data_IF_352888025971
#
_entry.id   IF_352888025971
#
_cell.length_a   1.000
_cell.length_b   1.000
_cell.length_c   1.000
_cell.angle_alpha   90.00
_cell.angle_beta   90.00
_cell.angle_gamma   90.00
#
_symmetry.space_group_name_H-M   'P 1'
#
loop_
_entity.id
_entity.type
_entity.pdbx_description
1 polymer ?
#
# COMPACT_ATOMS: atom_id res chain seq x y z
N UNK A 1 6.83 -17.46 -7.05
CA UNK A 1 7.68 -18.04 -5.59
C UNK A 1 7.03 -17.27 -5.05
N UNK A 2 6.53 -18.36 -3.58
CA UNK A 2 5.94 -17.67 -2.45
C UNK A 2 6.63 -17.15 -1.75
N UNK A 3 6.17 -15.94 -0.70
CA UNK A 3 6.81 -15.36 -0.10
C UNK A 3 6.35 -15.63 1.36
N UNK A 4 7.04 -15.28 2.57
CA UNK A 4 6.68 -15.52 3.98
C UNK A 4 6.91 -13.91 4.77
N UNK A 5 5.95 -13.73 5.29
CA UNK A 5 6.50 -12.85 6.66
C UNK A 5 5.70 -13.25 8.01
N UNK A 6 6.40 -12.85 9.52
CA UNK A 6 6.04 -12.73 10.68
C UNK A 6 5.68 -11.78 11.11
N UNK A 7 4.49 -11.72 11.61
CA UNK A 7 3.71 -10.55 12.08
C UNK A 7 3.97 -10.71 13.52
N UNK A 8 4.83 -9.69 14.13
CA UNK A 8 5.25 -9.88 15.86
C UNK A 8 3.22 -9.34 16.60
N UNK A 9 2.69 -8.83 15.84
CA UNK A 9 1.05 -8.29 16.16
C UNK A 9 0.46 -7.81 14.66
N UNK A 10 -0.67 -8.87 14.70
CA UNK A 10 -1.53 -8.27 13.64
C UNK A 10 -2.92 -8.32 13.81
N UNK A 11 -3.62 -7.12 13.27
CA UNK A 11 -5.45 -6.92 13.60
C UNK A 11 -5.98 -8.49 12.59
N UNK A 12 -6.43 -8.96 12.98
CA UNK A 12 -7.41 -10.44 12.68
C UNK A 12 -8.60 -9.91 12.65
N UNK A 13 -9.64 -10.62 12.01
CA UNK A 13 -11.66 -10.80 12.34
C UNK A 13 -11.28 -11.05 13.32
N UNK A 14 -11.08 -12.02 13.95
CA UNK A 14 -11.22 -12.40 15.34
C UNK A 14 -9.89 -11.28 16.65
N UNK A 15 -10.18 -10.55 16.31
CA UNK A 15 -9.23 -9.19 16.70
C UNK A 15 -7.78 -9.11 16.92
N UNK A 16 -6.91 -8.41 17.57
CA UNK A 16 -6.06 -8.37 17.94
C UNK A 16 -5.17 -10.01 17.81
N UNK A 17 -3.73 -10.72 17.50
CA UNK A 17 -2.97 -11.64 17.12
C UNK A 17 -1.83 -11.13 17.65
N UNK A 18 -1.21 -12.37 17.75
CA UNK A 18 0.61 -11.98 18.43
C UNK A 18 0.75 -13.30 17.75
N UNK A 19 2.25 -13.00 17.13
CA UNK A 19 3.19 -14.22 16.44
C UNK A 19 2.56 -15.29 15.14
N UNK A 20 2.32 -14.18 14.22
CA UNK A 20 1.24 -14.93 13.02
C UNK A 20 2.10 -14.89 11.58
N UNK A 21 2.66 -16.52 11.80
CA UNK A 21 2.94 -16.03 10.37
C UNK A 21 2.07 -16.33 9.02
N UNK A 22 2.28 -15.86 8.15
CA UNK A 22 1.55 -15.47 7.27
C UNK A 22 2.41 -15.83 5.94
N UNK A 23 1.36 -16.52 5.03
CA UNK A 23 2.14 -16.82 3.35
C UNK A 23 1.20 -16.12 2.33
N UNK A 24 2.35 -15.52 1.39
CA UNK A 24 1.70 -14.60 0.34
C UNK A 24 2.43 -15.53 -1.17
N UNK A 25 0.91 -15.88 -1.81
CA UNK A 25 1.45 -16.84 -3.19
C UNK A 25 1.74 -15.86 -3.98
N UNK A 26 2.59 -16.09 -5.13
CA UNK A 26 2.48 -15.29 -6.38
C UNK A 26 1.33 -14.31 -7.09
N UNK A 27 0.26 -14.78 -6.86
CA UNK A 27 -0.53 -14.04 -7.30
C UNK A 27 -0.96 -12.94 -6.17
N UNK A 28 -0.77 -12.99 -4.94
CA UNK A 28 -0.72 -11.80 -4.01
C UNK A 28 -1.51 -12.34 -3.09
N UNK A 29 -2.09 -13.46 -2.91
CA UNK A 29 -3.01 -14.02 -2.01
C UNK A 29 -2.53 -14.57 -0.57
N UNK A 30 -3.06 -14.15 0.72
CA UNK A 30 -2.72 -14.40 2.07
C UNK A 30 -3.35 -15.58 2.09
N UNK A 31 -2.53 -16.45 2.59
CA UNK A 31 -3.55 -18.13 2.66
C UNK A 31 -3.65 -18.75 3.92
N UNK A 32 -2.27 -18.79 4.63
CA UNK A 32 -2.43 -19.01 6.12
C UNK A 32 -2.03 -17.81 7.14
N UNK A 33 -2.63 -17.67 8.05
CA UNK A 33 -3.20 -16.84 8.66
C UNK A 33 -3.31 -18.11 10.08
N UNK A 34 -2.41 -18.24 10.83
CA UNK A 34 -2.29 -19.19 12.13
C UNK A 34 -1.55 -18.20 13.11
N UNK A 35 -1.90 -18.18 14.24
CA UNK A 35 -1.19 -17.42 15.36
C UNK A 35 -0.68 -18.67 16.14
N UNK A 36 1.12 -18.72 15.88
CA UNK A 36 2.15 -19.59 15.94
C UNK A 36 3.78 -18.60 15.96
N UNK A 37 4.62 -19.78 16.05
CA UNK A 37 6.13 -19.64 15.80
C UNK A 37 6.20 -19.08 14.20
N UNK A 38 7.63 -19.01 14.14
CA UNK A 38 8.31 -18.90 13.10
C UNK A 38 9.01 -19.73 12.38
N UNK A 39 8.57 -21.47 12.34
CA UNK A 39 9.38 -21.99 11.97
C UNK A 39 9.88 -22.34 10.78
N UNK A 40 9.32 -21.40 9.43
CA UNK A 40 10.05 -21.10 8.56
C UNK A 40 10.76 -20.02 8.64
N UNK A 41 11.51 -19.54 9.19
CA UNK A 41 12.22 -17.96 9.60
C UNK A 41 11.89 -17.12 8.52
N UNK A 42 10.98 -16.59 8.56
CA UNK A 42 10.19 -15.67 7.65
C UNK A 42 10.34 -14.55 8.29
N UNK A 43 10.63 -12.95 7.25
CA UNK A 43 10.91 -12.19 7.66
C UNK A 43 10.03 -11.03 8.51
N UNK A 44 10.45 -11.16 9.84
CA UNK A 44 9.67 -10.43 10.74
C UNK A 44 9.18 -8.62 10.81
N UNK A 45 8.17 -8.83 10.85
CA UNK A 45 7.71 -6.97 11.03
C UNK A 45 7.27 -7.15 12.73
N UNK A 46 8.26 -6.31 13.48
CA UNK A 46 7.92 -5.86 14.59
C UNK A 46 6.78 -4.58 14.97
N UNK A 47 6.41 -3.85 13.99
CA UNK A 47 5.43 -2.95 13.84
C UNK A 47 4.18 -4.02 14.09
N UNK A 48 3.29 -3.14 14.12
CA UNK A 48 1.55 -3.43 14.20
C UNK A 48 0.96 -3.26 13.30
N UNK A 49 0.54 -4.73 12.64
CA UNK A 49 0.18 -4.52 10.73
C UNK A 49 -1.55 -5.14 11.21
N UNK A 50 -1.99 -4.36 10.21
CA UNK A 50 -3.33 -3.72 10.12
C UNK A 50 -4.28 -4.07 8.47
N UNK A 51 -5.32 -4.60 8.58
CA UNK A 51 -5.46 -4.86 6.92
C UNK A 51 -5.57 -3.42 6.39
N UNK A 52 -5.23 -3.40 5.24
CA UNK A 52 -5.05 -2.18 4.25
C UNK A 52 -6.78 -1.68 4.33
N UNK A 53 -6.61 -0.39 4.61
CA UNK A 53 -7.96 0.58 4.27
C UNK A 53 -8.61 0.81 2.41
N UNK A 54 -9.49 0.27 2.32
CA UNK A 54 -10.03 0.40 0.74
C UNK A 54 -10.24 2.01 1.06
N UNK A 55 -9.96 2.91 -0.32
CA UNK A 55 -10.38 4.64 -0.60
C UNK A 55 -11.61 4.26 -1.39
N UNK A 56 -13.03 4.28 -0.46
CA UNK A 56 -13.97 4.38 -1.29
C UNK A 56 -14.07 5.62 -2.15
N UNK A 57 -13.59 6.79 -2.42
CA UNK A 57 -13.89 7.72 -3.15
C UNK A 57 -12.57 8.74 -3.87
N UNK A 58 -12.46 8.68 -4.76
CA UNK A 58 -11.14 9.41 -5.11
C UNK A 58 -11.54 10.30 -6.62
N UNK A 59 -10.92 11.68 -6.62
CA UNK A 59 -11.35 12.44 -7.75
C UNK A 59 -9.45 12.25 -8.07
N UNK A 60 -9.11 11.67 -9.07
CA UNK A 60 -7.68 11.42 -9.21
C UNK A 60 -7.34 13.03 -9.77
N UNK A 61 -8.12 13.80 -10.80
CA UNK A 61 -7.91 14.57 -11.80
C UNK A 61 -7.55 15.93 -10.39
N UNK A 62 -8.35 15.98 -9.24
CA UNK A 62 -8.06 16.92 -8.50
C UNK A 62 -6.73 16.97 -7.42
N UNK A 63 -5.43 15.90 -7.74
CA UNK A 63 -4.46 15.70 -7.09
C UNK A 63 -3.60 17.02 -7.69
N UNK A 64 -2.56 18.00 -7.06
CA UNK A 64 -1.84 19.05 -7.24
C UNK A 64 -1.35 18.40 -7.91
N UNK A 65 -0.12 17.22 -8.31
CA UNK A 65 0.57 17.07 -9.33
C UNK A 65 -0.07 16.57 -10.52
N UNK A 66 -1.26 17.19 -10.82
CA UNK A 66 -1.78 17.34 -12.44
C UNK A 66 -2.29 18.53 -12.59
N UNK A 67 -2.34 19.38 -11.76
CA UNK A 67 -2.62 20.99 -11.87
C UNK A 67 -1.46 21.75 -12.22
N UNK A 68 -0.16 21.24 -11.75
CA UNK A 68 0.93 22.20 -11.91
C UNK A 68 1.48 21.90 -13.24
N UNK A 69 1.16 20.83 -13.81
CA UNK A 69 1.80 20.46 -15.01
C UNK A 69 0.80 21.59 -16.31
N UNK A 70 -0.11 20.93 -16.16
CA UNK A 70 -1.37 22.12 -17.03
C UNK A 70 -1.04 23.74 -16.72
N UNK A 71 -0.77 24.09 -15.59
CA UNK A 71 -0.30 25.75 -15.48
C UNK A 71 1.30 26.31 -16.04
N UNK A 72 1.97 25.06 -16.32
CA UNK A 72 3.50 25.11 -16.60
C UNK A 72 2.85 25.31 -18.18
N UNK A 73 1.96 24.70 -18.95
CA UNK A 73 1.79 24.79 -20.38
C UNK A 73 0.78 26.13 -20.71
N UNK A 74 -0.19 26.17 -20.27
CA UNK A 74 -0.46 27.06 -20.18
C UNK A 74 -0.37 28.78 -20.18
N UNK A 75 0.62 28.69 -18.95
CA UNK A 75 1.70 29.94 -18.97
C UNK A 75 2.74 30.18 -20.26
N UNK A 76 3.29 28.90 -20.44
CA UNK A 76 4.38 28.81 -21.51
C UNK A 76 3.49 29.17 -22.82
N UNK A 77 2.02 28.37 -23.41
CA UNK A 77 1.22 29.16 -24.69
C UNK A 77 0.69 30.45 -24.18
N UNK A 78 0.83 30.99 -23.39
CA UNK A 78 0.59 32.78 -23.12
C UNK A 78 1.95 33.42 -23.45
N UNK A 79 2.75 33.43 -22.95
CA UNK A 79 4.01 33.32 -23.26
C UNK A 79 4.94 33.73 -24.21
N UNK A 80 3.88 32.33 -25.40
CA UNK A 80 4.23 32.60 -26.97
C UNK A 80 3.56 33.62 -27.64
N UNK A 81 2.53 33.21 -27.09
CA UNK A 81 1.09 34.40 -28.02
C UNK A 81 1.52 36.26 -27.95
N UNK A 82 1.97 36.66 -26.88
CA UNK A 82 2.50 37.52 -26.22
C UNK A 82 3.87 38.27 -27.30
N UNK A 83 4.38 37.19 -28.13
CA UNK A 83 5.81 37.68 -28.45
C UNK A 83 5.29 37.42 -30.44
N UNK A 84 4.21 37.49 -30.23
CA UNK A 84 3.73 37.71 -31.76
C UNK A 84 3.10 39.46 -31.63
#
# INVERSE_FOLDING_TARGET
>A
MTTGFHFKQALMDQGWRQNVPATVTDTGNIETLVQGDNPSCYSVIENPVVPGMPNLQSNSFQHPQQAGNDASYISTMQRWAQKL
#
